data_IF_568510858070
#
_entry.id   IF_568510858070
#
_cell.length_a   1.000
_cell.length_b   1.000
_cell.length_c   1.000
_cell.angle_alpha   90.00
_cell.angle_beta   90.00
_cell.angle_gamma   90.00
#
_symmetry.space_group_name_H-M   'P 1'
#
loop_
_entity.id
_entity.type
_entity.pdbx_description
1 polymer ?
#
# COMPACT_ATOMS: atom_id res chain seq x y z
N UNK A 1 -27.53 -0.76 5.19
CA UNK A 1 -27.18 -1.89 6.36
C UNK A 1 -26.77 -2.74 6.45
N UNK A 2 -27.60 -3.68 5.40
CA UNK A 2 -27.42 -4.96 5.56
C UNK A 2 -26.27 -5.43 4.41
N UNK A 3 -25.76 -4.87 3.57
CA UNK A 3 -24.31 -5.09 3.08
C UNK A 3 -23.22 -5.48 3.79
N UNK A 4 -22.96 -4.60 5.48
CA UNK A 4 -21.57 -4.69 6.07
C UNK A 4 -21.75 -6.09 6.65
N UNK A 5 -22.47 -6.31 6.86
CA UNK A 5 -21.88 -7.70 7.81
C UNK A 5 -21.57 -8.94 7.34
N UNK A 6 -22.07 -9.10 5.71
CA UNK A 6 -21.53 -10.12 5.09
C UNK A 6 -19.89 -9.65 4.86
N UNK A 7 -18.97 -8.97 4.78
CA UNK A 7 -17.57 -8.76 4.42
C UNK A 7 -17.27 -9.02 5.74
N UNK A 8 -17.18 -8.63 6.53
CA UNK A 8 -16.55 -9.04 8.12
C UNK A 8 -16.41 -10.37 8.27
N UNK A 9 -17.58 -11.11 7.97
CA UNK A 9 -17.72 -12.68 8.15
C UNK A 9 -17.35 -13.63 7.78
N UNK A 10 -16.85 -13.18 5.75
CA UNK A 10 -15.90 -13.71 5.39
C UNK A 10 -14.60 -13.64 5.32
N UNK A 11 -14.05 -12.53 5.89
CA UNK A 11 -12.67 -11.81 6.62
C UNK A 11 -12.52 -12.87 7.18
N UNK A 12 -12.89 -13.25 8.43
CA UNK A 12 -12.80 -14.12 9.29
C UNK A 12 -12.83 -15.47 9.23
N UNK A 13 -13.40 -15.83 8.22
CA UNK A 13 -14.01 -17.41 7.86
C UNK A 13 -12.63 -17.77 6.77
N UNK A 14 -11.73 -16.68 6.38
CA UNK A 14 -10.36 -16.37 5.88
C UNK A 14 -9.56 -16.86 6.33
N UNK A 15 -9.83 -16.12 7.82
CA UNK A 15 -8.54 -16.35 8.89
C UNK A 15 -8.45 -17.95 9.38
N UNK A 16 -9.60 -18.01 9.71
CA UNK A 16 -9.96 -19.03 10.37
C UNK A 16 -9.26 -20.69 9.32
N UNK A 17 -9.38 -20.50 8.24
CA UNK A 17 -9.04 -21.08 7.50
C UNK A 17 -7.42 -20.99 7.13
N UNK A 18 -7.17 -20.02 6.99
CA UNK A 18 -5.91 -19.98 7.07
C UNK A 18 -4.81 -20.37 8.35
N UNK A 19 -5.83 -20.58 9.47
CA UNK A 19 -5.34 -21.21 10.67
C UNK A 19 -5.42 -22.68 11.02
N UNK A 20 -6.07 -23.02 9.99
CA UNK A 20 -6.32 -24.61 10.13
C UNK A 20 -5.16 -25.48 9.52
N UNK A 21 -4.59 -25.08 8.19
CA UNK A 21 -3.44 -25.03 7.50
C UNK A 21 -2.18 -25.06 8.21
N UNK A 22 -1.66 -24.58 9.49
CA UNK A 22 -0.62 -24.48 10.40
C UNK A 22 -0.26 -25.15 11.36
N UNK A 23 0.33 -26.17 10.98
CA UNK A 23 0.16 -27.78 12.05
C UNK A 23 0.57 -27.29 13.61
N UNK A 24 0.31 -27.92 14.72
CA UNK A 24 0.74 -27.35 16.01
C UNK A 24 0.70 -28.90 16.83
N UNK A 25 1.89 -29.31 16.60
CA UNK A 25 1.84 -30.43 17.64
C UNK A 25 1.11 -30.62 19.24
N UNK A 26 0.75 -31.27 19.95
CA UNK A 26 -0.11 -31.29 21.18
C UNK A 26 -0.78 -32.51 21.27
N UNK A 27 -0.24 -33.58 22.10
CA UNK A 27 -0.47 -34.94 22.14
C UNK A 27 -1.86 -35.21 23.17
N UNK A 28 -2.50 -36.17 22.59
CA UNK A 28 -3.53 -36.95 23.19
C UNK A 28 -4.17 -38.29 22.55
N UNK A 29 -4.38 -39.45 23.51
CA UNK A 29 -3.93 -40.74 22.86
C UNK A 29 -5.98 -40.95 23.39
N UNK A 30 -6.59 -41.71 22.23
CA UNK A 30 -7.05 -42.73 22.28
C UNK A 30 -8.13 -43.04 20.87
N UNK A 31 -8.35 -44.06 20.40
CA UNK A 31 -8.86 -45.23 20.36
C UNK A 31 -9.28 -45.03 18.81
N UNK A 32 -9.46 -45.53 17.66
CA UNK A 32 -10.48 -46.19 17.01
C UNK A 32 -9.46 -46.00 14.99
N UNK A 33 -8.67 -47.42 15.00
CA UNK A 33 -8.24 -47.68 13.78
C UNK A 33 -9.26 -47.87 12.75
N UNK A 34 -9.79 -47.09 11.80
CA UNK A 34 -10.47 -47.53 10.68
C UNK A 34 -10.19 -46.07 9.19
N UNK A 35 -9.88 -45.15 10.13
CA UNK A 35 -9.83 -44.00 9.53
C UNK A 35 -8.46 -43.09 8.72
N UNK A 36 -7.61 -43.82 9.01
CA UNK A 36 -5.72 -43.19 8.46
C UNK A 36 -5.67 -43.34 7.04
N UNK A 37 -6.51 -44.63 6.38
CA UNK A 37 -6.06 -45.02 4.74
C UNK A 37 -6.45 -43.87 4.17
N UNK A 38 -7.86 -44.12 4.36
CA UNK A 38 -8.75 -43.37 3.56
C UNK A 38 -8.89 -41.42 3.64
N UNK A 39 -8.42 -41.10 4.78
CA UNK A 39 -7.97 -39.38 4.85
C UNK A 39 -6.37 -39.87 4.39
N UNK A 40 -5.50 -40.66 4.04
CA UNK A 40 -4.11 -40.43 3.43
C UNK A 40 -4.76 -40.33 1.80
N UNK A 41 -5.33 -41.33 1.39
CA UNK A 41 -6.46 -41.13 0.14
C UNK A 41 -7.33 -39.91 -0.36
N UNK A 42 -7.74 -39.45 1.04
CA UNK A 42 -8.87 -38.23 0.04
C UNK A 42 -7.30 -37.21 -0.04
N UNK A 43 -6.28 -36.84 0.96
CA UNK A 43 -5.43 -35.84 0.99
C UNK A 43 -4.11 -36.16 -0.21
N UNK A 44 -4.12 -37.17 -0.97
CA UNK A 44 -3.22 -37.30 -1.82
C UNK A 44 -3.60 -36.78 -3.47
N UNK A 45 -5.06 -37.37 -3.29
CA UNK A 45 -6.17 -37.07 -4.15
C UNK A 45 -6.69 -35.14 -4.12
N UNK A 46 -6.74 -34.80 -3.11
CA UNK A 46 -7.60 -33.51 -2.95
C UNK A 46 -6.21 -32.57 -3.22
N UNK A 47 -5.43 -32.35 -2.75
CA UNK A 47 -4.41 -31.45 -2.26
C UNK A 47 -4.01 -31.31 -4.14
N UNK A 48 -3.68 -32.18 -4.78
CA UNK A 48 -2.80 -31.69 -6.06
C UNK A 48 -3.85 -31.39 -7.00
N UNK A 49 -5.56 -32.16 -6.95
CA UNK A 49 -6.24 -31.10 -7.97
C UNK A 49 -6.85 -29.78 -7.20
N UNK A 50 -6.60 -29.83 -6.00
CA UNK A 50 -7.12 -28.71 -5.39
C UNK A 50 -6.03 -26.97 -5.88
N UNK A 51 -4.65 -27.65 -6.12
CA UNK A 51 -3.71 -27.37 -7.22
C UNK A 51 -3.76 -26.07 -8.53
N UNK A 52 -4.58 -27.88 -9.39
CA UNK A 52 -4.79 -28.02 -10.83
C UNK A 52 -5.94 -27.07 -10.71
N UNK A 53 -6.89 -26.84 -9.80
CA UNK A 53 -8.16 -25.86 -9.58
C UNK A 53 -7.82 -24.75 -9.32
N UNK A 54 -7.16 -24.37 -8.55
CA UNK A 54 -6.15 -22.61 -8.55
C UNK A 54 -5.95 -22.57 -9.88
N UNK A 55 -4.82 -23.34 -10.69
CA UNK A 55 -4.23 -23.13 -11.86
C UNK A 55 -5.59 -22.68 -12.48
N UNK A 56 -6.31 -23.64 -12.85
CA UNK A 56 -7.95 -23.17 -13.80
C UNK A 56 -8.24 -21.99 -13.52
N UNK A 57 -8.38 -21.74 -12.23
CA UNK A 57 -8.61 -20.32 -12.13
C UNK A 57 -7.91 -18.82 -12.21
N UNK A 58 -6.38 -19.35 -12.29
CA UNK A 58 -5.15 -18.70 -12.96
C UNK A 58 -5.80 -18.08 -13.83
N UNK A 59 -6.51 -19.34 -15.18
CA UNK A 59 -6.22 -18.77 -16.39
C UNK A 59 -7.57 -18.04 -16.88
N UNK A 60 -8.83 -17.70 -15.50
CA UNK A 60 -9.59 -16.99 -15.94
C UNK A 60 -9.59 -15.60 -15.20
N UNK A 61 -8.39 -15.13 -15.12
CA UNK A 61 -7.91 -13.57 -14.84
C UNK A 61 -6.83 -13.04 -15.46
N UNK A 62 -6.88 -13.56 -16.89
CA UNK A 62 -5.52 -12.73 -17.75
C UNK A 62 -5.69 -13.76 -18.99
N UNK A 63 -5.67 -13.01 -20.06
CA UNK A 63 -4.95 -13.57 -21.58
C UNK A 63 -3.63 -14.50 -21.73
N UNK A 64 -2.49 -13.91 -20.92
CA UNK A 64 -1.43 -14.70 -20.73
C UNK A 64 -1.97 -15.71 -20.04
N UNK A 65 -2.73 -16.21 -19.48
CA UNK A 65 -2.51 -17.55 -18.64
C UNK A 65 -3.77 -18.22 -19.25
N UNK A 66 -4.19 -18.29 -20.63
CA UNK A 66 -5.22 -19.09 -21.14
C UNK A 66 -4.67 -20.51 -21.60
N UNK A 67 -2.78 -20.55 -21.79
CA UNK A 67 -2.28 -21.65 -21.77
C UNK A 67 -2.18 -22.67 -20.68
N UNK A 68 -2.16 -22.11 -19.65
CA UNK A 68 -2.30 -22.76 -17.96
C UNK A 68 -3.78 -23.25 -17.62
N UNK A 69 -4.57 -22.69 -18.16
CA UNK A 69 -5.93 -23.03 -17.78
C UNK A 69 -6.37 -24.38 -19.12
N UNK A 70 -5.60 -23.96 -20.74
CA UNK A 70 -6.03 -25.45 -21.73
C UNK A 70 -5.00 -26.55 -20.68
N UNK A 71 -3.75 -26.82 -20.05
CA UNK A 71 -2.92 -27.19 -20.22
C UNK A 71 -3.96 -27.95 -18.31
N UNK A 72 -4.20 -26.97 -17.63
CA UNK A 72 -5.19 -27.94 -16.22
C UNK A 72 -6.59 -28.63 -16.87
N UNK A 73 -7.08 -28.52 -17.80
CA UNK A 73 -8.01 -29.02 -17.99
C UNK A 73 -7.54 -30.47 -19.23
N UNK A 74 -6.78 -30.67 -19.55
CA UNK A 74 -5.70 -31.62 -20.18
C UNK A 74 -5.29 -32.39 -18.99
N UNK A 75 -4.65 -32.00 -18.04
CA UNK A 75 -4.33 -32.66 -16.42
C UNK A 75 -5.59 -33.50 -16.02
N UNK A 76 -6.62 -32.23 -15.76
CA UNK A 76 -7.69 -33.00 -14.60
C UNK A 76 -8.40 -34.12 -15.91
N UNK A 77 -8.54 -34.06 -17.72
CA UNK A 77 -9.33 -35.40 -18.54
C UNK A 77 -8.45 -36.12 -18.41
N UNK A 78 -7.09 -36.43 -18.57
CA UNK A 78 -6.20 -37.24 -18.01
C UNK A 78 -6.03 -38.22 -17.34
N UNK A 79 -6.27 -37.26 -15.70
CA UNK A 79 -6.46 -38.55 -14.25
C UNK A 79 -7.81 -38.83 -14.90
N UNK A 80 -8.85 -38.24 -14.97
CA UNK A 80 -10.22 -38.75 -14.88
C UNK A 80 -10.14 -39.89 -15.31
N UNK A 81 -9.87 -40.00 -17.01
CA UNK A 81 -9.54 -41.24 -18.02
C UNK A 81 -9.18 -42.08 -17.80
N UNK A 82 -7.74 -41.95 -16.82
CA UNK A 82 -6.99 -42.78 -16.26
C UNK A 82 -7.56 -43.41 -15.31
N UNK A 83 -8.13 -42.80 -14.51
CA UNK A 83 -9.02 -43.80 -13.32
C UNK A 83 -9.75 -44.71 -13.84
N UNK A 84 -10.68 -43.64 -14.46
CA UNK A 84 -11.53 -44.97 -15.28
C UNK A 84 -11.20 -46.21 -15.44
N UNK A 85 -10.16 -46.11 -16.62
CA UNK A 85 -9.34 -47.59 -17.22
C UNK A 85 -8.88 -47.75 -15.83
N UNK A 86 -8.21 -47.69 -15.21
CA UNK A 86 -7.71 -48.45 -13.89
C UNK A 86 -8.86 -49.10 -13.33
N UNK A 87 -9.95 -48.36 -12.84
CA UNK A 87 -11.67 -49.19 -12.52
C UNK A 87 -11.71 -50.22 -12.96
N UNK A 88 -11.96 -49.85 -14.30
CA UNK A 88 -12.20 -51.37 -15.76
C UNK A 88 -11.30 -52.15 -15.51
N UNK A 89 -9.63 -52.10 -15.11
CA UNK A 89 -9.16 -53.50 -15.66
C UNK A 89 -8.90 -53.99 -14.16
N UNK A 90 -9.13 -53.33 -12.98
CA UNK A 90 -9.28 -53.90 -11.92
C UNK A 90 -10.32 -54.81 -11.63
N UNK A 91 -11.43 -54.33 -12.15
CA UNK A 91 -13.27 -55.00 -11.74
C UNK A 91 -13.97 -54.54 -10.52
N UNK A 92 -13.30 -53.36 -10.29
CA UNK A 92 -14.11 -52.37 -8.63
C UNK A 92 -14.41 -51.25 -9.32
N UNK A 93 -15.58 -51.12 -10.28
CA UNK A 93 -15.61 -49.67 -10.47
C UNK A 93 -16.15 -49.19 -9.07
N UNK A 94 -16.21 -49.40 -8.42
CA UNK A 94 -16.93 -48.92 -7.19
C UNK A 94 -15.18 -48.13 -6.09
N UNK A 95 -14.45 -48.53 -6.42
CA UNK A 95 -13.16 -47.73 -5.94
C UNK A 95 -12.81 -46.37 -6.95
N UNK A 96 -13.53 -46.48 -8.39
CA UNK A 96 -13.16 -45.22 -8.69
C UNK A 96 -14.11 -43.91 -8.29
N UNK A 97 -15.06 -44.35 -7.89
CA UNK A 97 -16.20 -43.16 -6.77
C UNK A 97 -15.21 -42.53 -5.88
N UNK A 98 -14.49 -43.78 -5.29
CA UNK A 98 -14.06 -43.18 -3.67
C UNK A 98 -13.16 -42.59 -4.04
N UNK A 99 -12.57 -42.78 -5.46
CA UNK A 99 -11.21 -41.81 -5.81
C UNK A 99 -11.69 -40.62 -6.54
N UNK A 100 -12.39 -40.75 -7.71
CA UNK A 100 -12.76 -39.20 -7.95
C UNK A 100 -13.64 -38.25 -7.50
N UNK A 101 -14.25 -38.78 -6.39
CA UNK A 101 -15.10 -38.02 -5.45
C UNK A 101 -13.96 -36.88 -4.98
N UNK A 102 -12.86 -37.16 -3.77
CA UNK A 102 -11.60 -36.20 -3.65
C UNK A 102 -11.37 -35.57 -4.91
N UNK A 103 -10.81 -35.80 -5.95
CA UNK A 103 -10.30 -35.20 -6.71
C UNK A 103 -11.58 -34.06 -7.73
N UNK A 104 -12.71 -34.37 -8.24
CA UNK A 104 -13.69 -33.46 -8.11
C UNK A 104 -13.97 -32.44 -7.22
N UNK A 105 -13.85 -32.95 -5.81
CA UNK A 105 -14.18 -32.03 -5.04
C UNK A 105 -12.73 -31.09 -5.01
N UNK A 106 -11.54 -31.74 -4.98
CA UNK A 106 -10.49 -30.71 -5.28
C UNK A 106 -10.72 -29.63 -6.21
N UNK A 107 -10.61 -30.28 -7.53
CA UNK A 107 -10.54 -28.75 -8.99
C UNK A 107 -12.34 -28.09 -8.23
N UNK A 108 -12.56 -28.48 -8.13
CA UNK A 108 -14.02 -27.57 -7.64
C UNK A 108 -14.00 -26.52 -6.72
N UNK A 109 -13.26 -26.98 -5.54
CA UNK A 109 -13.20 -26.20 -4.34
C UNK A 109 -11.97 -25.22 -4.67
N UNK A 110 -10.57 -25.74 -5.77
CA UNK A 110 -9.91 -24.91 -6.12
C UNK A 110 -10.82 -23.57 -7.07
N UNK A 111 -11.62 -24.41 -7.77
CA UNK A 111 -12.62 -23.43 -8.61
C UNK A 111 -13.03 -22.59 -8.24
N UNK A 112 -14.24 -23.05 -6.97
CA UNK A 112 -14.69 -22.46 -6.37
C UNK A 112 -14.72 -21.10 -5.42
N UNK A 113 -13.31 -21.01 -4.97
CA UNK A 113 -12.71 -19.83 -4.54
C UNK A 113 -12.83 -18.78 -5.19
N UNK A 114 -12.48 -19.26 -6.71
CA UNK A 114 -12.66 -18.24 -7.75
C UNK A 114 -13.90 -17.58 -8.27
N UNK A 115 -14.98 -18.96 -8.39
CA UNK A 115 -16.25 -18.47 -9.12
C UNK A 115 -16.65 -17.50 -8.15
N UNK A 116 -16.90 -17.43 -6.46
CA UNK A 116 -17.52 -16.85 -5.72
C UNK A 116 -17.32 -15.63 -5.65
N UNK A 117 -15.61 -15.18 -6.23
CA UNK A 117 -15.37 -14.11 -6.47
C UNK A 117 -15.84 -13.20 -8.01
N UNK A 118 -15.64 -14.46 -8.57
CA UNK A 118 -16.53 -14.26 -9.88
C UNK A 118 -17.50 -13.63 -10.15
N UNK A 119 -18.82 -14.68 -9.40
CA UNK A 119 -20.25 -14.34 -9.18
C UNK A 119 -20.50 -13.22 -8.29
N UNK A 120 -19.38 -12.39 -7.26
CA UNK A 120 -19.75 -11.40 -7.01
C UNK A 120 -19.46 -10.21 -7.39
N UNK A 121 -18.13 -10.68 -7.99
CA UNK A 121 -17.17 -9.30 -9.31
C UNK A 121 -18.68 -9.13 -10.55
N UNK A 122 -19.25 -10.61 -11.11
CA UNK A 122 -20.44 -9.87 -11.70
C UNK A 122 -21.35 -9.45 -11.28
N UNK A 123 -22.06 -9.35 -9.94
CA UNK A 123 -22.91 -8.85 -9.31
C UNK A 123 -23.18 -7.83 -8.90
N UNK A 124 -21.55 -7.14 -8.65
CA UNK A 124 -21.23 -6.01 -8.31
C UNK A 124 -21.35 -4.59 -9.79
N UNK A 125 -20.83 -5.70 -10.71
CA UNK A 125 -20.88 -4.83 -11.72
C UNK A 125 -22.11 -4.85 -12.34
N UNK A 126 -23.06 -5.68 -12.27
CA UNK A 126 -24.72 -5.74 -12.96
C UNK A 126 -24.93 -4.64 -11.92
N UNK A 127 -24.87 -4.65 -10.75
CA UNK A 127 -25.30 -3.63 -9.55
C UNK A 127 -24.93 -1.81 -10.11
N UNK A 128 -24.08 -2.08 -10.50
CA UNK A 128 -23.32 -0.82 -11.27
C UNK A 128 -23.83 0.23 -12.35
N UNK A 129 -23.99 -1.09 -13.38
CA UNK A 129 -24.12 -0.80 -14.57
C UNK A 129 -26.32 -0.11 -14.23
N UNK A 130 -26.72 -1.20 -13.92
CA UNK A 130 -28.28 -0.99 -13.37
C UNK A 130 -28.55 0.63 -13.05
N UNK A 131 -27.27 0.84 -11.77
CA UNK A 131 -27.58 1.96 -10.95
C UNK A 131 -27.03 3.38 -11.94
N UNK A 132 -25.94 3.04 -13.07
CA UNK A 132 -26.31 4.25 -13.92
C UNK A 132 -27.28 4.48 -15.46
N UNK A 133 -27.87 3.17 -15.46
CA UNK A 133 -29.14 3.20 -16.11
C UNK A 133 -30.14 4.01 -16.07
N UNK A 134 -30.29 3.50 -14.43
CA UNK A 134 -31.44 4.37 -13.53
C UNK A 134 -31.11 5.64 -13.50
N UNK A 135 -30.04 6.65 -13.18
CA UNK A 135 -29.45 7.55 -13.29
C UNK A 135 -29.46 8.71 -14.49
N UNK A 136 -29.37 7.98 -15.41
CA UNK A 136 -29.23 8.15 -17.13
C UNK A 136 -30.87 8.54 -17.50
N UNK A 137 -31.54 7.93 -16.73
CA UNK A 137 -32.99 7.72 -17.24
C UNK A 137 -33.45 9.09 -16.59
N UNK A 138 -32.90 9.86 -15.67
CA UNK A 138 -32.97 11.07 -14.83
C UNK A 138 -32.29 12.24 -15.50
N UNK A 139 -31.00 11.90 -15.66
CA UNK A 139 -29.85 12.78 -16.05
C UNK A 139 -28.91 12.52 -17.16
N UNK A 140 -29.18 12.73 -18.53
CA UNK A 140 -27.87 12.47 -19.26
C UNK A 140 -26.53 12.81 -19.03
N UNK A 141 -26.54 13.07 -17.90
CA UNK A 141 -24.85 13.22 -17.29
C UNK A 141 -24.00 11.80 -16.75
N UNK A 142 -24.87 11.08 -16.70
CA UNK A 142 -24.81 9.46 -16.29
C UNK A 142 -24.80 8.53 -17.12
N UNK A 143 -24.71 8.98 -18.48
CA UNK A 143 -24.20 8.48 -20.03
C UNK A 143 -22.87 7.64 -19.11
N UNK A 144 -22.68 5.95 -19.38
CA UNK A 144 -22.16 5.58 -18.86
C UNK A 144 -20.79 5.79 -19.57
N UNK A 145 -20.84 5.47 -20.99
CA UNK A 145 -20.33 5.06 -22.16
C UNK A 145 -19.27 6.88 -22.35
N UNK A 146 -20.07 8.12 -21.89
CA UNK A 146 -19.37 9.70 -21.88
C UNK A 146 -18.39 9.73 -20.59
N UNK A 147 -19.38 9.33 -19.58
CA UNK A 147 -18.18 9.12 -18.27
C UNK A 147 -16.80 8.13 -18.21
N UNK A 148 -16.77 7.24 -19.31
CA UNK A 148 -16.01 6.31 -19.24
C UNK A 148 -14.53 7.25 -20.42
N UNK A 149 -15.16 7.25 -21.51
CA UNK A 149 -14.36 8.51 -21.96
C UNK A 149 -13.82 9.73 -21.30
N UNK A 150 -14.97 10.39 -21.11
CA UNK A 150 -14.66 11.78 -19.69
C UNK A 150 -13.23 11.46 -19.04
N UNK A 151 -13.45 10.48 -17.89
CA UNK A 151 -11.95 9.79 -17.55
C UNK A 151 -10.65 9.13 -17.95
N UNK A 152 -10.91 8.54 -19.04
CA UNK A 152 -9.98 8.51 -20.12
C UNK A 152 -9.23 9.39 -19.98
N UNK A 153 -10.04 10.46 -21.00
CA UNK A 153 -9.28 11.84 -21.23
C UNK A 153 -8.56 12.33 -20.11
N UNK A 154 -9.09 12.65 -18.69
CA UNK A 154 -8.66 13.16 -17.56
C UNK A 154 -7.41 11.96 -16.89
N UNK A 155 -7.85 10.53 -17.21
CA UNK A 155 -6.10 9.81 -16.99
C UNK A 155 -5.03 10.43 -17.45
N UNK A 156 -4.65 10.11 -19.14
CA UNK A 156 -3.47 11.15 -20.17
C UNK A 156 -3.35 12.39 -20.08
N UNK A 157 -4.23 13.15 -19.07
CA UNK A 157 -3.90 14.85 -19.24
C UNK A 157 -3.21 14.63 -18.21
N UNK A 158 -3.36 14.10 -16.78
CA UNK A 158 -3.30 14.13 -15.33
C UNK A 158 -1.73 13.42 -15.76
N UNK A 159 -1.40 12.25 -16.31
CA UNK A 159 -0.46 11.88 -16.51
C UNK A 159 0.43 12.59 -17.15
N UNK A 160 0.90 13.66 -17.88
CA UNK A 160 0.98 14.54 -18.65
C UNK A 160 1.37 15.68 -17.66
N UNK A 161 0.37 16.13 -17.42
CA UNK A 161 0.30 17.69 -16.70
C UNK A 161 1.19 17.17 -15.00
N UNK A 162 1.09 16.23 -14.58
CA UNK A 162 1.55 15.88 -13.28
C UNK A 162 3.59 15.54 -13.82
N UNK A 163 3.51 14.82 -14.90
CA UNK A 163 5.53 15.11 -15.33
C UNK A 163 5.66 16.23 -15.76
N UNK A 164 4.98 17.02 -15.95
CA UNK A 164 5.05 18.60 -16.65
C UNK A 164 5.30 19.17 -15.22
N UNK A 165 4.56 19.50 -14.13
CA UNK A 165 4.51 20.01 -13.16
C UNK A 165 3.28 21.06 -13.24
N UNK A 166 2.18 20.59 -14.12
CA UNK A 166 1.44 21.97 -14.53
C UNK A 166 0.79 21.95 -13.47
N UNK A 167 0.70 22.51 -12.87
CA UNK A 167 -0.81 22.88 -11.21
C UNK A 167 -1.97 23.60 -11.98
N UNK A 168 -1.10 24.13 -12.68
CA UNK A 168 -2.39 25.47 -13.47
C UNK A 168 -3.83 24.33 -13.91
N UNK A 169 -3.24 24.06 -15.26
CA UNK A 169 -3.47 23.05 -15.93
C UNK A 169 -4.62 21.99 -14.99
N UNK A 170 -4.20 21.48 -14.37
CA UNK A 170 -4.40 20.49 -13.31
C UNK A 170 -6.37 20.84 -12.62
N UNK A 171 -5.67 22.62 -12.11
CA UNK A 171 -6.65 23.16 -11.33
C UNK A 171 -8.24 23.20 -12.04
N UNK A 172 -8.07 23.13 -13.62
CA UNK A 172 -9.73 23.33 -14.40
C UNK A 172 -10.42 21.50 -13.99
N UNK A 173 -9.66 20.46 -13.83
CA UNK A 173 -10.31 19.38 -13.30
C UNK A 173 -9.96 18.70 -11.84
N UNK A 174 -9.40 19.28 -11.16
CA UNK A 174 -9.29 18.47 -10.03
C UNK A 174 -10.56 19.36 -9.24
N UNK A 175 -10.91 18.44 -8.37
CA UNK A 175 -11.46 19.61 -6.92
C UNK A 175 -10.29 20.46 -6.26
N UNK A 176 -10.78 21.73 -5.67
CA UNK A 176 -10.23 22.23 -4.67
C UNK A 176 -9.61 21.52 -3.47
N UNK A 177 -10.12 21.00 -3.08
CA UNK A 177 -9.33 19.70 -1.69
C UNK A 177 -8.01 18.69 -2.56
N UNK A 178 -8.22 18.13 -3.90
CA UNK A 178 -7.44 17.58 -4.46
C UNK A 178 -5.96 18.32 -5.47
N UNK A 179 -6.91 19.35 -5.44
CA UNK A 179 -5.62 20.43 -6.36
C UNK A 179 -4.36 20.51 -5.08
N UNK A 180 -4.82 20.87 -4.19
CA UNK A 180 -4.07 21.31 -3.06
C UNK A 180 -3.06 20.21 -2.39
N UNK A 181 -3.62 19.10 -2.51
CA UNK A 181 -2.90 17.62 -2.08
C UNK A 181 -1.87 17.68 -3.14
N UNK A 182 -2.31 17.44 -4.15
CA UNK A 182 -1.12 17.48 -5.69
C UNK A 182 0.01 18.41 -5.53
N UNK A 183 -0.52 19.89 -5.68
CA UNK A 183 0.24 20.66 -5.27
C UNK A 183 1.26 20.83 -4.23
N UNK A 184 1.06 20.34 -3.49
CA UNK A 184 2.29 19.72 -2.03
C UNK A 184 3.06 18.40 -2.72
N UNK A 185 2.66 17.79 -3.28
CA UNK A 185 3.45 16.80 -3.72
C UNK A 185 4.18 17.10 -4.84
N UNK A 186 3.69 18.02 -5.45
CA UNK A 186 4.33 18.50 -6.73
C UNK A 186 5.93 20.04 -6.17
N UNK A 187 5.27 20.08 -5.00
CA UNK A 187 6.07 21.12 -3.97
C UNK A 187 7.46 20.50 -3.69
N UNK A 188 6.76 19.12 -2.55
CA UNK A 188 7.74 18.19 -2.45
C UNK A 188 8.73 17.79 -3.49
N UNK A 189 8.34 17.07 -4.38
CA UNK A 189 9.40 16.30 -5.49
C UNK A 189 10.18 17.56 -6.07
N UNK A 190 9.68 18.80 -6.34
CA UNK A 190 10.58 20.18 -6.87
C UNK A 190 11.69 20.08 -5.58
N UNK A 191 11.29 19.95 -4.46
CA UNK A 191 12.10 20.67 -3.18
C UNK A 191 12.90 19.11 -2.93
N UNK A 192 12.79 18.03 -3.17
CA UNK A 192 13.65 17.12 -3.34
C UNK A 192 14.54 16.86 -4.47
N UNK A 193 14.69 18.19 -5.58
CA UNK A 193 14.99 17.78 -6.77
C UNK A 193 14.62 16.62 -7.89
N UNK A 194 13.03 16.15 -7.61
CA UNK A 194 12.59 15.19 -8.38
C UNK A 194 11.32 15.09 -8.90
N UNK A 195 11.90 14.40 -10.12
CA UNK A 195 10.46 14.07 -11.30
C UNK A 195 10.09 12.82 -11.73
N UNK A 196 8.77 12.96 -11.41
CA UNK A 196 8.36 11.76 -11.55
C UNK A 196 7.51 11.59 -13.29
N UNK A 197 8.23 10.74 -13.99
CA UNK A 197 7.83 10.94 -15.68
C UNK A 197 7.14 9.91 -15.92
N UNK A 198 5.49 9.91 -16.32
CA UNK A 198 5.00 8.76 -16.93
C UNK A 198 4.86 8.45 -18.43
N UNK A 199 5.86 8.03 -18.84
CA UNK A 199 5.96 7.42 -19.97
C UNK A 199 5.32 7.02 -21.13
N UNK A 200 4.71 7.17 -22.40
CA UNK A 200 3.97 6.19 -23.42
C UNK A 200 2.80 5.66 -22.02
N UNK A 201 1.71 6.12 -21.32
CA UNK A 201 1.06 6.02 -20.70
C UNK A 201 -0.14 5.29 -21.98
N UNK A 202 -0.84 3.96 -21.49
CA UNK A 202 -1.86 2.69 -22.46
C UNK A 202 -2.53 2.38 -21.54
N UNK A 203 -3.89 2.90 -21.96
CA UNK A 203 -4.87 1.95 -21.21
C UNK A 203 -5.33 0.90 -21.64
N UNK A 204 -5.39 -0.33 -20.79
CA UNK A 204 -5.82 -1.35 -21.25
C UNK A 204 -6.83 -1.77 -21.15
N UNK A 205 -7.70 -1.23 -19.75
CA UNK A 205 -8.88 -1.81 -19.75
C UNK A 205 -9.75 -0.36 -18.52
N UNK A 206 -10.77 -0.08 -19.18
CA UNK A 206 -11.54 0.87 -18.32
C UNK A 206 -12.79 0.23 -17.77
N UNK A 207 -13.09 0.67 -16.57
CA UNK A 207 -14.62 0.42 -16.07
C UNK A 207 -14.74 1.52 -15.18
N UNK A 208 -16.35 1.43 -14.97
CA UNK A 208 -16.94 2.59 -13.84
C UNK A 208 -17.10 0.87 -12.95
N UNK A 209 -17.00 1.23 -11.51
CA UNK A 209 -16.47 0.33 -10.64
C UNK A 209 -17.56 0.52 -9.46
N UNK A 210 -18.00 1.88 -9.15
CA UNK A 210 -18.80 2.79 -8.34
C UNK A 210 -19.46 3.66 -9.12
N UNK A 211 -20.98 4.11 -8.53
CA UNK A 211 -21.71 5.14 -9.15
C UNK A 211 -22.81 5.46 -7.78
N UNK A 212 -22.71 7.18 -7.93
CA UNK A 212 -24.30 7.25 -6.48
C UNK A 212 -24.53 8.65 -6.91
N UNK A 213 -25.83 8.00 -7.33
CA UNK A 213 -27.01 9.18 -7.52
C UNK A 213 -28.05 9.62 -6.62
N UNK A 214 -26.99 11.05 -6.07
CA UNK A 214 -27.84 11.56 -4.76
C UNK A 214 -28.97 12.64 -5.61
N UNK A 215 -30.19 12.81 -4.46
CA UNK A 215 -30.94 13.73 -4.68
C UNK A 215 -30.01 15.57 -5.03
N UNK A 216 -29.53 15.43 -4.37
CA UNK A 216 -28.55 17.11 -4.43
C UNK A 216 -27.08 16.17 -5.70
N UNK A 217 -27.14 16.92 -6.64
CA UNK A 217 -26.82 16.42 -8.55
C UNK A 217 -25.02 16.68 -7.59
N UNK A 218 -25.07 17.63 -6.69
CA UNK A 218 -23.06 18.44 -6.36
C UNK A 218 -22.95 17.33 -5.37
N UNK A 219 -23.53 16.32 -4.91
CA UNK A 219 -23.09 15.21 -4.22
C UNK A 219 -22.58 13.61 -4.86
N UNK A 220 -23.01 14.04 -5.98
CA UNK A 220 -23.11 12.58 -7.12
C UNK A 220 -21.34 12.44 -7.17
N UNK A 221 -21.01 10.86 -7.37
CA UNK A 221 -20.01 10.42 -7.79
C UNK A 221 -20.13 9.36 -8.23
N UNK A 222 -18.87 9.41 -8.98
CA UNK A 222 -18.35 7.70 -9.55
C UNK A 222 -17.18 7.48 -9.37
N UNK A 223 -16.76 6.27 -9.41
CA UNK A 223 -15.54 5.59 -9.65
C UNK A 223 -15.22 5.00 -10.71
N UNK A 224 -14.35 5.13 -11.59
CA UNK A 224 -13.28 4.52 -12.81
C UNK A 224 -12.31 3.84 -12.32
N UNK A 225 -12.57 2.75 -12.79
CA UNK A 225 -10.98 1.94 -12.42
C UNK A 225 -10.48 1.66 -13.62
N UNK A 226 -9.06 1.99 -13.39
CA UNK A 226 -8.34 1.88 -15.29
C UNK A 226 -6.99 0.98 -14.43
N UNK A 227 -6.80 0.43 -15.49
CA UNK A 227 -5.86 -0.63 -15.58
C UNK A 227 -4.58 -0.16 -17.12
N UNK A 228 -4.09 0.27 -16.79
CA UNK A 228 -2.55 0.70 -17.60
C UNK A 228 -1.49 0.24 -17.36
N UNK A 229 -0.61 0.28 -18.38
CA UNK A 229 0.66 0.00 -18.42
C UNK A 229 1.49 1.77 -18.90
N UNK A 230 2.77 2.22 -18.37
CA UNK A 230 3.45 3.31 -18.56
C UNK A 230 5.02 2.98 -17.98
N UNK A 231 5.39 3.69 -18.60
CA UNK A 231 7.24 3.95 -18.17
C UNK A 231 7.25 5.18 -17.11
N UNK A 232 7.08 4.53 -15.51
CA UNK A 232 7.29 5.21 -14.89
C UNK A 232 8.59 5.52 -13.99
N UNK A 233 8.82 6.37 -14.12
CA UNK A 233 10.66 6.90 -13.70
C UNK A 233 10.52 8.20 -13.38
N UNK A 234 11.02 8.05 -11.69
CA UNK A 234 11.28 8.87 -10.57
C UNK A 234 13.05 9.41 -11.41
N UNK A 235 13.28 10.44 -11.34
CA UNK A 235 14.41 11.22 -11.93
C UNK A 235 14.93 12.02 -10.96
N UNK A 236 16.02 12.31 -10.49
CA UNK A 236 16.66 13.09 -10.03
C UNK A 236 17.22 14.25 -10.93
N UNK A 237 16.54 15.61 -10.73
CA UNK A 237 16.88 16.60 -11.47
C UNK A 237 18.16 17.27 -11.43
N UNK A 238 19.09 16.93 -10.70
CA UNK A 238 20.78 17.83 -10.87
C UNK A 238 21.51 17.15 -11.10
N UNK A 239 21.41 15.77 -11.40
CA UNK A 239 22.09 14.96 -12.64
C UNK A 239 21.59 13.91 -13.39
N UNK A 240 20.03 14.24 -13.58
CA UNK A 240 19.46 13.40 -14.65
C UNK A 240 19.46 11.69 -13.95
N UNK A 241 19.99 11.49 -12.62
CA UNK A 241 20.23 10.06 -12.21
C UNK A 241 18.39 9.66 -11.91
N UNK A 242 18.60 8.31 -12.98
CA UNK A 242 17.05 7.65 -12.87
C UNK A 242 17.24 6.35 -11.32
N UNK A 243 16.44 6.82 -10.29
CA UNK A 243 16.56 6.26 -9.17
C UNK A 243 15.23 5.26 -9.12
N UNK A 244 14.67 5.50 -9.89
CA UNK A 244 13.55 4.20 -10.02
C UNK A 244 12.61 4.18 -11.59
N UNK A 245 12.70 2.78 -12.01
CA UNK A 245 11.57 2.56 -13.15
C UNK A 245 10.86 1.35 -12.97
N UNK A 246 9.45 1.66 -13.70
CA UNK A 246 8.91 0.55 -13.75
C UNK A 246 7.89 0.68 -14.77
N UNK A 247 7.67 -0.42 -15.61
CA UNK A 247 7.05 -1.11 -16.95
C UNK A 247 5.64 -1.56 -16.53
N UNK A 248 5.68 -1.89 -15.29
CA UNK A 248 4.35 -3.11 -15.04
C UNK A 248 3.14 -2.37 -15.12
N UNK A 249 2.05 -3.46 -15.84
CA UNK A 249 0.76 -2.67 -15.30
C UNK A 249 0.75 -2.48 -14.10
N UNK A 250 -0.54 -1.28 -13.86
CA UNK A 250 -1.29 -0.81 -12.69
C UNK A 250 -2.55 -0.91 -12.96
N UNK A 251 -3.29 -1.19 -11.65
CA UNK A 251 -4.63 -0.34 -11.61
C UNK A 251 -4.83 0.68 -10.53
N UNK A 252 -5.63 1.21 -10.95
CA UNK A 252 -5.98 2.54 -10.27
C UNK A 252 -7.29 2.81 -9.94
N UNK A 253 -8.35 3.32 -9.59
CA UNK A 253 -9.46 3.76 -9.00
C UNK A 253 -9.63 5.19 -9.02
N UNK A 254 -10.38 5.93 -9.79
CA UNK A 254 -10.06 7.33 -10.16
C UNK A 254 -11.59 7.85 -9.58
N UNK A 255 -11.81 8.29 -8.40
CA UNK A 255 -13.26 9.25 -7.70
C UNK A 255 -13.21 10.51 -8.43
N UNK A 256 -14.53 10.68 -9.07
CA UNK A 256 -15.04 11.52 -9.72
C UNK A 256 -16.16 12.03 -9.05
N UNK A 257 -16.60 13.91 -8.55
CA UNK A 257 -17.65 14.35 -8.28
C UNK A 257 -17.99 15.17 -9.08
N UNK A 258 -19.69 15.41 -8.66
CA UNK A 258 -20.16 16.55 -10.04
C UNK A 258 -19.60 17.58 -9.38
N UNK A 259 -19.87 18.47 -10.10
CA UNK A 259 -19.84 19.99 -9.90
C UNK A 259 -20.23 20.49 -11.24
N UNK A 260 -21.65 20.78 -10.76
CA UNK A 260 -22.35 21.66 -11.48
C UNK A 260 -23.22 20.48 -12.61
N UNK A 261 -22.61 20.86 -14.08
CA UNK A 261 -22.73 19.53 -15.43
C UNK A 261 -21.76 19.47 -15.26
N UNK A 262 -20.44 19.43 -14.94
CA UNK A 262 -19.08 18.64 -15.32
C UNK A 262 -18.64 17.89 -13.98
N UNK A 263 -17.91 16.92 -14.42
CA UNK A 263 -16.75 16.23 -13.34
C UNK A 263 -16.04 16.46 -13.34
N UNK A 264 -15.21 16.24 -11.92
CA UNK A 264 -14.19 16.62 -11.49
C UNK A 264 -13.31 15.59 -11.15
N UNK A 265 -11.98 15.21 -10.90
CA UNK A 265 -11.75 14.25 -10.32
C UNK A 265 -10.98 14.82 -9.17
N UNK A 266 -11.45 14.04 -7.67
CA UNK A 266 -11.19 14.18 -6.63
C UNK A 266 -10.54 13.57 -5.66
N UNK A 267 -9.68 12.14 -6.55
CA UNK A 267 -8.71 11.59 -5.83
C UNK A 267 -8.47 10.51 -6.53
N UNK A 268 -7.37 9.87 -6.36
CA UNK A 268 -6.29 8.30 -7.06
C UNK A 268 -6.50 7.57 -5.80
N UNK A 269 -6.91 6.48 -6.03
CA UNK A 269 -6.78 5.13 -4.83
C UNK A 269 -6.24 3.59 -5.50
N UNK A 270 -5.72 2.91 -4.71
CA UNK A 270 -5.32 1.67 -4.81
C UNK A 270 -6.23 0.67 -4.78
N UNK A 271 -7.52 1.12 -4.03
CA UNK A 271 -8.76 0.33 -4.06
C UNK A 271 -9.88 1.11 -3.83
N UNK A 272 -11.17 1.10 -4.17
CA UNK A 272 -12.28 1.71 -4.14
C UNK A 272 -12.61 1.86 -2.63
N UNK A 273 -12.74 1.08 -1.60
CA UNK A 273 -12.04 1.07 -0.13
C UNK A 273 -11.23 2.79 0.22
N UNK A 274 -10.51 3.11 -0.53
CA UNK A 274 -9.70 4.11 0.15
C UNK A 274 -10.77 5.07 0.07
N UNK A 275 -11.43 5.27 -0.71
CA UNK A 275 -12.38 6.37 -0.71
C UNK A 275 -13.95 6.37 0.40
N UNK A 276 -13.95 5.30 0.80
CA UNK A 276 -15.25 4.69 1.42
C UNK A 276 -14.59 4.11 2.93
N UNK A 277 -13.27 4.20 3.69
CA UNK A 277 -12.89 3.87 5.14
C UNK A 277 -13.32 5.26 6.20
N UNK A 278 -14.74 4.87 6.51
CA UNK A 278 -15.26 5.45 7.65
C UNK A 278 -14.12 6.15 8.62
N UNK A 279 -13.36 5.19 8.91
CA UNK A 279 -12.33 5.20 10.01
C UNK A 279 -10.99 5.11 9.98
N UNK A 280 -10.21 6.02 9.45
CA UNK A 280 -8.90 5.69 8.89
C UNK A 280 -7.93 6.41 10.03
N UNK A 281 -7.67 6.01 11.30
CA UNK A 281 -6.93 6.78 12.20
C UNK A 281 -5.74 8.28 12.22
N UNK A 282 -5.53 7.39 11.22
CA UNK A 282 -4.26 8.32 10.08
C UNK A 282 -4.97 9.19 9.44
N UNK A 283 -5.95 9.17 8.74
CA UNK A 283 -6.73 10.09 7.99
C UNK A 283 -7.25 10.80 8.56
N UNK A 284 -7.92 11.04 9.71
CA UNK A 284 -8.48 11.52 10.62
C UNK A 284 -7.35 12.78 11.73
N UNK A 285 -6.46 12.12 11.82
CA UNK A 285 -5.04 12.74 12.53
C UNK A 285 -4.45 13.91 11.27
N UNK A 286 -4.40 13.49 9.92
CA UNK A 286 -4.19 14.27 8.72
C UNK A 286 -5.16 15.52 8.79
N UNK A 287 -6.50 15.64 8.75
CA UNK A 287 -7.70 16.32 8.78
C UNK A 287 -7.46 17.17 9.97
N UNK A 288 -7.30 16.68 11.44
CA UNK A 288 -7.52 17.43 12.52
C UNK A 288 -6.12 18.44 12.29
N UNK A 289 -4.99 18.10 11.42
CA UNK A 289 -3.60 19.24 11.19
C UNK A 289 -3.39 19.61 9.97
N UNK A 290 -4.68 19.85 9.92
CA UNK A 290 -4.90 20.45 8.79
C UNK A 290 -3.87 19.68 6.90
N UNK A 291 -3.43 18.59 7.49
CA UNK A 291 -2.67 18.00 6.05
C UNK A 291 -3.42 17.01 5.47
N UNK A 292 -3.22 16.88 4.26
CA UNK A 292 -3.46 15.64 3.33
C UNK A 292 -2.79 14.15 3.50
N UNK A 293 -3.73 12.93 3.11
CA UNK A 293 -3.56 11.68 3.67
C UNK A 293 -3.38 11.16 2.25
N UNK A 294 -2.13 10.31 1.77
CA UNK A 294 -2.26 8.81 0.95
C UNK A 294 -2.21 7.97 1.27
N UNK A 295 -2.23 7.18 0.57
CA UNK A 295 -1.64 5.15 1.00
C UNK A 295 -0.63 5.12 0.61
N UNK A 296 -0.47 5.89 -0.52
CA UNK A 296 1.26 5.01 -1.23
C UNK A 296 1.80 5.57 -2.16
N UNK A 297 2.01 7.08 -2.26
CA UNK A 297 2.34 8.10 -2.58
C UNK A 297 3.96 8.45 -2.11
N UNK A 298 3.93 8.14 -1.35
CA UNK A 298 5.02 8.67 -0.08
C UNK A 298 6.24 7.89 -0.57
N UNK A 299 6.10 7.13 -1.62
CA UNK A 299 7.56 6.48 -2.35
C UNK A 299 8.66 7.35 -3.07
N UNK A 300 7.36 8.05 -3.76
CA UNK A 300 8.09 9.03 -4.62
C UNK A 300 9.12 10.15 -3.66
N UNK A 301 8.86 10.31 -2.57
CA UNK A 301 10.00 11.41 -1.52
C UNK A 301 10.53 10.48 -0.48
N UNK A 302 10.67 9.40 -0.26
CA UNK A 302 11.77 8.46 0.03
C UNK A 302 13.25 8.79 -0.25
N UNK A 303 13.72 9.34 1.14
CA UNK A 303 15.18 10.08 1.01
C UNK A 303 16.42 8.66 0.51
N UNK A 304 16.77 9.41 -0.39
CA UNK A 304 18.38 8.97 -1.11
C UNK A 304 19.78 8.32 -0.01
N UNK A 305 19.42 9.32 0.70
CA UNK A 305 20.80 8.98 1.62
C UNK A 305 20.38 9.20 3.25
N UNK A 306 20.95 8.72 4.23
CA UNK A 306 20.55 8.42 5.47
C UNK A 306 20.85 6.93 5.92
N UNK A 307 20.66 7.13 7.18
CA UNK A 307 20.97 5.52 7.93
C UNK A 307 19.71 4.84 8.37
N UNK A 308 18.53 5.56 8.06
CA UNK A 308 17.65 4.79 8.47
C UNK A 308 16.94 4.14 6.82
N UNK A 309 17.87 5.20 5.74
CA UNK A 309 17.39 4.98 4.36
C UNK A 309 18.25 3.77 3.49
N UNK A 310 19.76 3.70 4.17
CA UNK A 310 21.36 3.28 3.75
C UNK A 310 20.58 1.96 3.04
N UNK A 311 19.80 1.12 3.34
CA UNK A 311 19.99 -0.62 3.34
C UNK A 311 18.79 -0.27 2.38
N UNK A 312 17.85 0.28 1.61
CA UNK A 312 16.50 -0.10 0.43
C UNK A 312 17.51 0.53 -0.34
N UNK A 313 16.58 -0.25 -1.74
CA UNK A 313 16.35 -0.16 -2.75
C UNK A 313 15.01 0.81 -3.01
N UNK A 314 14.84 2.43 -3.69
CA UNK A 314 13.88 2.21 -4.24
C UNK A 314 12.62 1.38 -4.09
N UNK A 315 11.59 1.66 -3.87
CA UNK A 315 10.33 0.58 -3.73
C UNK A 315 8.89 1.03 -3.50
N UNK A 316 8.34 0.99 -4.12
CA UNK A 316 6.63 1.53 -4.58
C UNK A 316 5.79 1.06 -2.98
N UNK A 317 6.59 -0.25 -2.18
CA UNK A 317 6.17 -0.60 -0.66
C UNK A 317 6.60 -0.45 0.23
N UNK A 318 7.46 0.62 0.04
CA UNK A 318 8.50 1.01 1.34
C UNK A 318 7.42 1.97 2.18
N UNK A 319 6.67 2.45 1.15
CA UNK A 319 6.33 3.66 2.30
C UNK A 319 4.45 3.27 2.25
N UNK A 320 3.99 3.64 2.90
CA UNK A 320 2.28 3.73 3.13
C UNK A 320 2.01 4.62 4.56
N UNK A 321 0.74 5.30 4.09
CA UNK A 321 0.06 5.61 5.10
C UNK A 321 1.04 7.30 5.23
N UNK A 322 1.16 7.98 4.35
CA UNK A 322 1.91 8.91 3.89
C UNK A 322 0.45 10.70 4.03
N UNK A 323 1.33 11.58 4.98
CA UNK A 323 0.74 12.36 5.54
C UNK A 323 1.76 13.40 4.65
N UNK A 324 1.21 14.56 4.23
CA UNK A 324 1.82 15.39 3.80
C UNK A 324 0.53 16.95 4.21
N UNK A 325 1.65 17.76 4.83
CA UNK A 325 1.01 19.31 5.38
C UNK A 325 2.36 20.42 5.58
N UNK A 326 1.93 21.51 5.94
CA UNK A 326 2.75 22.44 6.69
C UNK A 326 2.35 22.78 8.01
N UNK A 327 3.44 22.60 8.40
CA UNK A 327 3.96 23.01 10.09
C UNK A 327 4.70 23.71 10.40
N UNK A 328 4.38 24.83 10.78
CA UNK A 328 4.69 26.31 11.07
C UNK A 328 5.14 26.32 9.90
N UNK A 329 4.68 26.64 8.77
CA UNK A 329 5.10 27.26 7.48
C UNK A 329 6.12 25.99 6.35
N UNK A 330 6.41 25.18 7.31
CA UNK A 330 7.81 24.15 6.91
C UNK A 330 6.85 22.75 6.29
N UNK A 331 7.29 22.46 5.16
CA UNK A 331 6.53 21.17 4.74
C UNK A 331 7.17 19.55 5.75
N UNK A 332 6.35 19.36 6.18
CA UNK A 332 6.12 18.30 7.22
C UNK A 332 5.61 17.26 6.41
N UNK A 333 6.17 16.08 6.42
CA UNK A 333 5.49 14.63 6.44
C UNK A 333 5.37 13.48 7.08
N UNK A 334 4.49 12.74 7.17
CA UNK A 334 4.55 11.53 8.15
C UNK A 334 4.20 10.32 7.42
N UNK A 335 4.60 9.28 7.94
CA UNK A 335 4.31 8.13 7.48
C UNK A 335 5.17 6.71 7.80
N UNK A 336 4.93 5.81 7.65
CA UNK A 336 5.56 4.56 7.69
C UNK A 336 6.11 3.98 6.92
N UNK A 337 6.92 3.20 7.23
CA UNK A 337 8.73 2.89 6.33
C UNK A 337 8.71 1.61 6.93
N UNK A 338 8.55 0.41 5.92
CA UNK A 338 9.26 -1.00 6.22
C UNK A 338 10.34 -1.15 5.11
N UNK A 339 11.64 -1.30 5.35
CA UNK A 339 12.68 -1.58 4.65
C UNK A 339 12.81 -3.06 3.94
N UNK A 340 12.51 -2.96 2.46
CA UNK A 340 12.61 -3.61 1.96
C UNK A 340 12.84 -5.04 2.55
N UNK A 341 12.30 -5.87 2.36
CA UNK A 341 12.62 -7.28 3.67
C UNK A 341 13.43 -8.35 2.39
N UNK A 342 14.74 -8.52 2.62
CA UNK A 342 15.18 -9.85 2.21
C UNK A 342 14.71 -11.10 3.02
N UNK A 343 13.76 -12.21 2.14
CA UNK A 343 13.22 -13.01 2.21
C UNK A 343 13.63 -13.33 3.53
N UNK A 344 12.75 -13.90 4.63
CA UNK A 344 12.53 -14.42 5.91
C UNK A 344 12.32 -13.34 7.41
N UNK A 345 12.51 -11.97 7.24
CA UNK A 345 12.49 -11.47 7.98
C UNK A 345 10.64 -11.16 8.60
N UNK A 346 10.41 -11.03 9.72
CA UNK A 346 9.03 -10.81 10.27
C UNK A 346 8.78 -9.82 10.50
N UNK A 347 7.74 -9.13 10.55
CA UNK A 347 6.73 -8.04 10.03
C UNK A 347 7.06 -6.94 11.46
N UNK A 348 8.45 -7.26 11.83
CA UNK A 348 9.13 -6.59 13.21
C UNK A 348 9.82 -5.02 13.43
N UNK A 349 10.33 -4.80 11.42
CA UNK A 349 10.82 -4.06 11.03
C UNK A 349 10.12 -2.51 10.54
N UNK A 350 8.94 -2.36 11.36
CA UNK A 350 8.18 -0.84 10.77
C UNK A 350 8.59 -0.14 11.31
N UNK A 351 8.94 1.10 11.34
CA UNK A 351 9.33 2.63 10.91
C UNK A 351 7.54 3.73 11.06
N UNK A 352 7.71 4.45 11.91
CA UNK A 352 6.90 5.71 11.98
C UNK A 352 8.19 6.80 11.71
N UNK A 353 7.55 7.35 10.90
CA UNK A 353 8.94 9.08 10.51
C UNK A 353 8.33 9.94 9.94
N UNK A 354 8.38 10.67 10.87
CA UNK A 354 7.51 12.09 10.34
C UNK A 354 9.03 13.28 9.71
N UNK A 355 8.85 13.72 9.03
CA UNK A 355 10.07 14.20 7.99
C UNK A 355 9.72 15.53 7.81
N UNK A 356 11.05 16.52 8.07
CA UNK A 356 10.50 18.02 8.16
C UNK A 356 11.47 18.62 6.84
N UNK A 357 11.20 19.41 6.23
CA UNK A 357 12.71 20.45 5.80
C UNK A 357 12.66 21.76 6.05
N UNK A 358 13.73 21.95 6.41
CA UNK A 358 14.22 23.04 7.54
C UNK A 358 14.93 23.90 6.49
N UNK A 359 14.91 25.55 6.38
CA UNK A 359 15.34 26.96 5.59
C UNK A 359 16.81 26.35 5.85
N UNK A 360 17.93 26.02 6.45
CA UNK A 360 19.29 25.67 7.00
C UNK A 360 19.45 24.57 6.50
N UNK A 361 20.84 24.04 6.12
CA UNK A 361 21.79 22.77 6.35
C UNK A 361 22.16 22.50 7.61
N UNK A 362 21.82 21.80 8.15
CA UNK A 362 22.96 21.45 9.34
C UNK A 362 23.85 20.16 9.24
N UNK A 363 23.81 19.98 8.01
CA UNK A 363 24.97 18.99 7.45
C UNK A 363 24.42 16.83 7.73
N UNK A 364 25.13 16.38 8.40
CA UNK A 364 24.79 15.04 8.97
C UNK A 364 24.71 15.05 10.42
N UNK A 365 24.11 14.80 10.99
CA UNK A 365 23.63 14.61 12.73
C UNK A 365 23.22 13.05 12.86
N UNK A 366 23.54 12.18 13.26
CA UNK A 366 22.45 11.18 13.59
C UNK A 366 22.38 10.92 15.39
N UNK A 367 21.55 11.00 16.18
CA UNK A 367 20.52 10.79 17.46
C UNK A 367 20.28 9.61 17.68
N UNK A 368 20.80 8.97 18.13
CA UNK A 368 20.29 7.22 18.27
C UNK A 368 20.10 7.11 19.76
N UNK A 369 19.23 6.64 20.23
CA UNK A 369 18.82 5.77 21.46
C UNK A 369 19.38 4.47 21.54
N UNK A 370 20.20 4.72 22.63
CA UNK A 370 21.15 3.11 23.09
C UNK A 370 20.32 2.09 23.48
N UNK A 371 20.50 1.18 22.25
CA UNK A 371 20.10 -0.30 22.48
C UNK A 371 21.41 -0.96 23.09
N UNK A 372 20.94 -1.81 24.03
CA UNK A 372 21.97 -2.67 24.51
C UNK A 372 22.87 -3.55 24.11
N UNK A 373 23.02 -3.50 22.81
CA UNK A 373 23.92 -4.72 22.46
C UNK A 373 24.21 -4.45 20.96
N UNK A 374 24.72 -3.32 20.34
CA UNK A 374 25.28 -3.33 19.01
C UNK A 374 26.06 -1.85 19.32
N UNK A 375 27.52 -1.63 19.36
CA UNK A 375 28.12 -0.18 18.59
C UNK A 375 27.98 -0.36 17.32
N UNK A 376 27.25 0.27 16.39
CA UNK A 376 27.13 0.47 15.13
C UNK A 376 28.21 1.62 15.15
N UNK A 377 29.08 1.22 14.01
CA UNK A 377 29.72 2.26 13.32
C UNK A 377 29.19 2.57 11.98
N UNK A 378 28.80 4.06 12.18
CA UNK A 378 28.33 5.27 10.95
C UNK A 378 28.97 5.60 9.87
N UNK A 379 28.93 4.62 8.88
CA UNK A 379 30.04 5.11 7.73
C UNK A 379 30.17 7.15 7.69
N UNK A 380 31.28 7.60 7.83
CA UNK A 380 31.33 9.05 7.84
C UNK A 380 31.05 10.07 8.89
N UNK A 381 30.62 9.49 10.21
CA UNK A 381 30.28 10.06 11.49
C UNK A 381 31.06 9.73 12.09
N UNK A 382 31.15 10.93 13.29
CA UNK A 382 32.38 10.46 14.67
C UNK A 382 31.20 10.67 15.78
N UNK A 383 31.25 9.67 16.65
CA UNK A 383 30.52 9.75 17.72
C UNK A 383 31.02 10.80 18.69
N UNK A 384 30.42 11.88 19.00
CA UNK A 384 29.98 13.04 19.97
C UNK A 384 29.97 12.77 21.39
N UNK A 385 30.45 13.19 21.90
CA UNK A 385 30.23 13.08 23.50
C UNK A 385 29.16 14.64 23.74
N UNK A 386 28.13 14.60 24.24
CA UNK A 386 27.32 16.36 24.64
C UNK A 386 27.78 16.48 26.32
N UNK A 387 27.86 17.76 26.88
CA UNK A 387 27.90 18.27 27.98
C UNK A 387 27.06 17.33 29.05
N UNK A 388 26.01 16.84 28.54
CA UNK A 388 24.90 16.09 29.92
C UNK A 388 25.32 14.44 30.00
N UNK A 389 26.72 14.09 30.81
CA UNK A 389 26.17 12.92 31.16
C UNK A 389 25.13 11.86 30.88
N UNK A 390 24.50 12.21 31.78
CA UNK A 390 23.27 11.28 31.97
C UNK A 390 22.47 11.08 30.21
N UNK A 391 22.25 12.18 29.46
CA UNK A 391 21.52 12.09 28.25
C UNK A 391 22.93 10.85 27.30
N UNK A 392 23.95 11.14 27.77
CA UNK A 392 25.36 10.55 26.90
C UNK A 392 24.55 9.01 27.55
N UNK A 393 24.11 8.76 28.25
CA UNK A 393 23.98 7.21 28.88
C UNK A 393 22.67 6.58 27.88
N UNK A 394 22.00 7.27 27.73
CA UNK A 394 20.56 6.91 26.82
C UNK A 394 20.74 7.23 25.33
N UNK A 395 21.90 8.12 24.71
CA UNK A 395 21.39 8.39 23.70
C UNK A 395 23.23 8.53 23.16
N UNK A 396 22.72 8.04 21.76
CA UNK A 396 24.38 8.10 21.08
C UNK A 396 24.84 9.31 20.07
N UNK A 397 25.37 10.23 19.90
CA UNK A 397 25.55 11.34 18.92
C UNK A 397 26.37 11.21 17.88
N UNK A 398 26.21 11.38 16.68
CA UNK A 398 27.11 11.26 15.25
C UNK A 398 27.06 12.12 14.80
N UNK A 399 28.20 13.05 14.40
CA UNK A 399 28.20 13.56 13.16
C UNK A 399 29.49 13.98 12.26
N UNK A 400 29.00 14.54 11.61
CA UNK A 400 30.26 14.89 10.24
C UNK A 400 31.25 15.95 11.17
N UNK A 401 32.67 15.79 11.31
CA UNK A 401 33.66 17.10 11.85
C UNK A 401 33.30 18.02 11.37
N UNK A 402 32.82 18.49 9.92
CA UNK A 402 32.19 19.90 10.05
C UNK A 402 30.84 20.46 10.96
N UNK A 403 30.52 19.68 11.16
CA UNK A 403 28.68 19.82 11.58
C UNK A 403 28.90 19.62 13.39
N UNK A 404 30.02 19.32 14.25
CA UNK A 404 29.83 19.39 15.69
C UNK A 404 29.53 20.79 15.86
N UNK A 405 29.48 21.66 16.35
CA UNK A 405 28.85 22.75 16.31
C UNK A 405 27.05 23.27 16.03
N UNK A 406 26.91 22.61 14.80
CA UNK A 406 25.34 22.87 14.28
C UNK A 406 24.83 21.57 15.62
N UNK A 407 25.30 20.26 15.93
CA UNK A 407 25.12 19.42 16.93
C UNK A 407 24.21 20.18 17.46
N UNK A 408 24.95 21.07 18.59
CA UNK A 408 24.31 21.80 20.05
C UNK A 408 23.55 22.39 19.51
N UNK A 409 23.38 22.94 18.23
CA UNK A 409 22.10 23.94 18.41
C UNK A 409 20.72 23.32 18.54
N UNK A 410 20.88 22.16 17.41
CA UNK A 410 19.73 21.21 17.65
C UNK A 410 19.48 20.89 18.63
N UNK A 411 20.57 19.97 19.36
CA UNK A 411 20.62 19.01 20.74
C UNK A 411 20.75 20.09 21.65
N UNK A 412 20.31 21.25 22.18
CA UNK A 412 20.42 22.25 23.39
C UNK A 412 19.96 21.25 24.96
N UNK A 413 19.97 22.11 25.87
CA UNK A 413 19.90 21.14 27.24
C UNK A 413 18.18 20.93 27.43
N UNK A 414 17.35 21.69 26.70
CA UNK A 414 15.97 21.81 26.72
C UNK A 414 15.23 20.76 26.18
N UNK A 415 15.53 20.64 24.96
CA UNK A 415 15.60 19.51 23.81
C UNK A 415 15.85 18.29 24.26
N UNK A 416 17.02 17.76 25.17
CA UNK A 416 17.89 16.46 25.36
C UNK A 416 17.04 16.29 26.52
N UNK A 417 16.60 17.36 27.61
CA UNK A 417 15.72 17.03 28.65
C UNK A 417 14.39 16.39 28.36
N UNK A 418 13.71 16.66 27.34
CA UNK A 418 12.59 16.55 26.22
C UNK A 418 12.51 14.73 25.77
N UNK A 419 13.76 14.72 25.00
CA UNK A 419 13.80 13.38 24.52
C UNK A 419 13.58 12.36 25.44
N UNK A 420 14.86 12.90 26.92
CA UNK A 420 14.88 11.76 27.88
C UNK A 420 13.90 11.40 28.35
N UNK A 421 12.65 12.10 28.31
CA UNK A 421 11.67 12.32 29.52
C UNK A 421 10.60 11.54 28.74
N UNK A 422 10.67 10.95 27.52
CA UNK A 422 9.70 10.63 26.56
C UNK A 422 9.85 9.14 26.99
N UNK A 423 8.36 8.35 26.85
CA UNK A 423 8.16 7.24 27.30
C UNK A 423 8.34 5.90 26.14
N UNK A 424 8.66 6.64 25.16
CA UNK A 424 9.01 5.52 24.14
C UNK A 424 10.53 5.79 23.78
N UNK A 425 10.60 5.32 22.48
CA UNK A 425 12.35 5.26 22.01
C UNK A 425 12.30 6.31 20.94
N UNK A 426 12.99 7.17 20.93
CA UNK A 426 12.76 8.66 19.61
C UNK A 426 14.43 8.65 18.81
N UNK A 427 14.30 8.14 18.09
CA UNK A 427 15.61 8.57 16.80
C UNK A 427 15.35 9.80 16.30
N UNK A 428 16.75 10.84 15.65
CA UNK A 428 16.70 12.06 14.98
C UNK A 428 18.05 11.48 14.05
N UNK A 429 17.63 12.22 12.84
CA UNK A 429 18.61 11.91 11.38
C UNK A 429 18.32 13.66 11.11
N UNK A 430 19.35 13.60 10.83
CA UNK A 430 19.49 14.83 10.08
C UNK A 430 20.57 14.88 8.93
N UNK A 431 20.10 14.91 7.51
CA UNK A 431 20.76 14.97 6.51
C UNK A 431 20.62 16.37 5.49
N UNK A 432 21.87 17.47 5.45
CA UNK A 432 21.59 18.48 4.87
C UNK A 432 20.24 19.67 5.82
N UNK A 433 19.23 19.44 4.70
CA UNK A 433 18.15 20.37 5.02
C UNK A 433 17.20 19.60 5.62
N UNK A 434 17.17 18.04 5.86
CA UNK A 434 15.74 17.14 5.99
C UNK A 434 16.23 16.57 7.41
N UNK A 435 14.95 17.07 8.52
CA UNK A 435 15.34 16.30 9.94
C UNK A 435 14.10 15.15 9.71
N UNK A 436 14.50 14.21 10.19
CA UNK A 436 13.91 12.89 10.43
C UNK A 436 13.68 12.61 12.04
N UNK A 437 12.24 12.25 12.26
CA UNK A 437 12.43 11.99 13.77
C UNK A 437 11.40 10.69 13.96
N UNK A 438 12.12 9.24 14.04
CA UNK A 438 11.45 8.28 13.54
C UNK A 438 11.36 6.98 15.00
N UNK A 439 11.08 6.09 14.79
CA UNK A 439 10.76 5.06 15.84
C UNK A 439 10.30 3.86 15.59
N UNK A 440 10.46 3.07 16.14
CA UNK A 440 10.38 1.22 15.38
C UNK A 440 9.25 1.21 16.02
N UNK A 441 7.95 1.09 15.38
CA UNK A 441 6.58 0.90 15.92
C UNK A 441 5.87 0.24 15.44
N UNK A 442 4.44 -0.28 15.50
CA UNK A 442 3.80 -0.98 14.87
C UNK A 442 2.58 0.45 14.77
N UNK A 443 1.85 0.99 13.78
CA UNK A 443 1.19 1.50 13.33
C UNK A 443 0.09 2.00 14.86
N UNK A 444 -0.16 3.00 15.34
CA UNK A 444 -0.60 3.58 16.49
C UNK A 444 -0.35 5.33 16.20
N UNK A 445 -1.88 5.77 15.91
CA UNK A 445 -2.20 6.90 16.02
C UNK A 445 -1.76 7.74 17.22
N UNK A 446 -1.41 7.53 18.84
CA UNK A 446 -0.92 7.91 19.45
C UNK A 446 0.27 8.46 19.68
N UNK A 447 0.96 7.78 18.82
CA UNK A 447 2.73 7.67 18.92
C UNK A 447 2.71 8.81 17.29
N UNK A 448 1.74 9.16 16.56
CA UNK A 448 1.80 9.88 15.65
C UNK A 448 1.36 11.31 16.45
N UNK A 449 0.71 11.21 17.07
CA UNK A 449 0.75 12.68 18.29
C UNK A 449 1.79 13.13 19.09
N UNK A 450 2.42 12.12 19.18
CA UNK A 450 3.68 12.10 20.39
C UNK A 450 4.99 12.33 19.77
N UNK A 451 4.71 11.77 17.93
CA UNK A 451 5.98 12.37 17.29
C UNK A 451 6.20 13.56 16.31
N UNK A 452 4.81 14.28 16.59
CA UNK A 452 4.64 15.41 16.22
C UNK A 452 4.23 16.79 17.19
N UNK A 453 4.78 15.93 18.56
CA UNK A 453 5.27 16.95 19.65
C UNK A 453 6.74 17.17 19.95
N UNK A 454 7.13 16.06 19.32
CA UNK A 454 9.06 16.40 18.86
C UNK A 454 9.13 17.05 18.08
N UNK A 455 8.22 16.72 17.00
CA UNK A 455 8.76 18.02 15.92
C UNK A 455 8.27 19.24 16.10
N UNK A 456 7.49 19.83 16.82
CA UNK A 456 7.04 20.93 17.48
C UNK A 456 8.21 21.60 18.47
N UNK A 457 8.33 20.86 18.88
CA UNK A 457 9.53 20.94 20.20
C UNK A 457 11.26 20.98 19.08
N UNK A 458 11.06 20.49 18.29
CA UNK A 458 12.43 20.36 17.78
C UNK A 458 12.27 21.90 16.72
N UNK A 459 11.26 22.50 16.12
CA UNK A 459 11.05 23.71 15.31
C UNK A 459 11.55 24.82 16.16
N UNK A 460 10.84 24.67 17.50
CA UNK A 460 10.80 25.84 18.73
C UNK A 460 12.01 26.15 19.12
N UNK A 461 12.91 24.76 19.51
CA UNK A 461 14.23 24.99 19.71
C UNK A 461 15.64 25.69 18.55
N UNK A 462 15.18 24.76 17.33
CA UNK A 462 15.96 25.43 16.02
C UNK A 462 15.70 26.76 16.08
N UNK A 463 14.79 27.39 16.68
CA UNK A 463 13.88 28.87 16.11
C UNK A 463 13.44 28.43 14.43
N UNK A 464 13.08 27.82 13.73
CA UNK A 464 12.16 27.74 12.72
C UNK A 464 10.71 28.30 13.27
#
# INVERSE_FOLDING_TARGET
>A
MVDFIFIEHFSSILEEFARAGGGGSGGGSGGGGGGGILSVIAMIGFIPMYGVGSLLRLGYYGSAWAFLRAIGWVIAGAIAVGLVIAGIAIGRIEMVFIIFLPIAFGVLFGMGAGLGAWFSKLKQSRSVINALRAAEKKDYNWNEKRLQKYGEGIFYKFQKDWSEFNSESMGRYLSPHYQNHINLMLHALSGAHRVNKMGSPKISKSMIVAAKDFDDNNKDEFILGITASAKDQLIDTRDNTLLFEDKKSFTEFWRFIRRGNDWILDGIGQSTRDFYRTRNDIRDFAAQKNMYYSEDWGWLLLPKDGYLFSKGKFGRSDINNHVIGFVNNILTQLYTYEPYHVQGRTTEDQYLVMQTNVPKSYGRILVKRRSSVINWKVAGLQKIQMEWGEFNTMYDVYASDSEKVTSFELLNPAFMAHLRDLPFEVNIEVVDNVVYIFTKARINTALYQSLYEVLLKAHKEMKL
#
